data_IF_413409616716
#
_entry.id   IF_413409616716
#
_cell.length_a   1.000
_cell.length_b   1.000
_cell.length_c   1.000
_cell.angle_alpha   90.00
_cell.angle_beta   90.00
_cell.angle_gamma   90.00
#
_symmetry.space_group_name_H-M   'P 1'
#
loop_
_entity.id
_entity.type
_entity.pdbx_description
1 polymer ?
#
# COMPACT_ATOMS: atom_id res chain seq x y z
N UNK A 1 29.23 -33.13 42.60
CA UNK A 1 29.57 -33.77 41.28
C UNK A 1 28.89 -34.01 40.53
N UNK A 2 27.24 -32.96 40.42
CA UNK A 2 26.13 -33.06 39.37
C UNK A 2 25.87 -31.34 39.38
N UNK A 3 26.43 -30.50 39.68
CA UNK A 3 25.90 -29.18 39.65
C UNK A 3 27.25 -28.31 38.33
N UNK A 4 27.70 -28.90 37.70
CA UNK A 4 28.10 -27.95 36.00
C UNK A 4 27.41 -28.42 34.68
N UNK A 5 26.95 -29.35 34.68
CA UNK A 5 26.46 -29.34 33.21
C UNK A 5 25.15 -28.75 33.40
N UNK A 6 24.52 -28.37 34.47
CA UNK A 6 23.30 -27.24 33.69
C UNK A 6 23.54 -26.15 33.76
N UNK A 7 25.17 -25.53 33.75
CA UNK A 7 25.59 -24.25 32.48
C UNK A 7 25.69 -24.20 31.10
N UNK A 8 26.45 -25.32 30.64
CA UNK A 8 26.73 -25.14 29.11
C UNK A 8 25.59 -25.52 29.02
N UNK A 9 24.62 -26.04 28.75
CA UNK A 9 23.37 -25.87 27.79
C UNK A 9 22.77 -25.00 27.77
N UNK A 10 22.74 -24.22 28.69
CA UNK A 10 22.21 -22.45 28.34
C UNK A 10 23.36 -21.33 27.96
N UNK A 11 24.80 -21.84 27.47
CA UNK A 11 24.95 -21.26 26.72
C UNK A 11 25.17 -21.29 25.26
N UNK A 12 25.00 -23.08 25.06
CA UNK A 12 24.51 -23.11 24.00
C UNK A 12 23.41 -22.51 22.71
N UNK A 13 22.17 -22.77 24.12
CA UNK A 13 21.36 -22.34 23.88
C UNK A 13 20.70 -20.50 23.28
N UNK A 14 21.81 -19.79 23.90
CA UNK A 14 21.65 -18.45 23.44
C UNK A 14 22.78 -18.43 22.93
N UNK A 15 23.18 -18.88 22.26
CA UNK A 15 25.07 -18.65 21.23
C UNK A 15 23.43 -19.00 19.86
N UNK A 16 23.14 -20.17 19.57
CA UNK A 16 22.12 -20.27 18.72
C UNK A 16 20.96 -19.45 18.48
N UNK A 17 20.22 -18.47 19.62
CA UNK A 17 19.53 -17.39 19.26
C UNK A 17 19.74 -16.42 19.12
N UNK A 18 21.15 -16.07 19.52
CA UNK A 18 21.96 -14.92 18.99
C UNK A 18 22.82 -15.12 17.23
N UNK A 19 23.19 -16.17 16.99
CA UNK A 19 23.07 -16.72 15.20
C UNK A 19 21.69 -16.56 14.49
N UNK A 20 20.74 -16.87 15.35
CA UNK A 20 19.21 -17.20 14.76
C UNK A 20 18.80 -15.53 14.21
N UNK A 21 19.32 -14.66 15.36
CA UNK A 21 19.01 -13.23 15.18
C UNK A 21 19.82 -12.33 14.32
N UNK A 22 20.57 -12.69 14.29
CA UNK A 22 21.74 -12.21 13.62
C UNK A 22 21.28 -12.36 12.26
N UNK A 23 20.64 -13.46 11.40
CA UNK A 23 20.76 -14.26 10.50
C UNK A 23 19.16 -13.71 9.64
N UNK A 24 18.38 -13.19 11.02
CA UNK A 24 16.98 -12.84 10.33
C UNK A 24 17.07 -11.33 9.99
N UNK A 25 18.39 -10.56 10.93
CA UNK A 25 17.94 -9.08 11.09
C UNK A 25 19.52 -9.29 9.37
N UNK A 26 20.02 -9.61 9.00
CA UNK A 26 20.41 -9.52 8.05
C UNK A 26 19.80 -10.11 6.55
N UNK A 27 18.83 -10.95 6.77
CA UNK A 27 17.99 -11.55 5.75
C UNK A 27 16.76 -9.88 5.64
N UNK A 28 16.35 -9.38 6.74
CA UNK A 28 15.88 -8.18 6.90
C UNK A 28 16.14 -7.00 6.27
N UNK A 29 17.53 -6.79 6.18
CA UNK A 29 17.98 -5.77 5.76
C UNK A 29 17.86 -6.06 4.39
N UNK A 30 18.80 -7.19 3.95
CA UNK A 30 18.61 -7.48 2.31
C UNK A 30 17.32 -7.17 1.76
N UNK A 31 16.25 -7.42 2.13
CA UNK A 31 15.13 -7.62 1.48
C UNK A 31 14.03 -6.30 1.31
N UNK A 32 14.30 -5.47 3.10
CA UNK A 32 14.12 -4.06 2.68
C UNK A 32 14.96 -3.36 1.35
N UNK A 33 16.27 -3.94 1.40
CA UNK A 33 17.68 -3.28 0.44
C UNK A 33 17.04 -3.45 -0.93
N UNK A 34 16.42 -4.60 -1.43
CA UNK A 34 15.72 -5.24 -2.67
C UNK A 34 14.45 -4.21 -3.03
N UNK A 35 13.35 -4.15 -1.82
CA UNK A 35 12.30 -3.41 -2.08
C UNK A 35 12.35 -2.23 -2.42
N UNK A 36 13.36 -1.82 -1.87
CA UNK A 36 14.01 -0.14 -1.69
C UNK A 36 14.47 0.08 -3.18
N UNK A 37 15.19 -1.10 -3.78
CA UNK A 37 15.67 -0.97 -5.43
C UNK A 37 14.76 -1.00 -6.36
N UNK A 38 13.69 -2.07 -6.24
CA UNK A 38 12.78 -2.67 -6.86
C UNK A 38 11.75 -1.21 -7.00
N UNK A 39 11.40 -1.09 -5.96
CA UNK A 39 10.41 0.47 -5.64
C UNK A 39 11.08 1.47 -6.07
N UNK A 40 12.42 1.68 -6.07
CA UNK A 40 12.94 3.09 -6.90
C UNK A 40 12.99 2.85 -8.56
N UNK A 41 13.51 1.67 -9.11
CA UNK A 41 13.01 1.00 -10.52
C UNK A 41 11.36 1.75 -11.02
N UNK A 42 10.37 1.18 -9.43
CA UNK A 42 9.16 1.19 -10.50
C UNK A 42 8.54 2.88 -10.08
N UNK A 43 9.34 3.11 -9.06
CA UNK A 43 8.60 4.84 -9.10
C UNK A 43 9.60 5.59 -10.17
N UNK A 44 10.54 5.26 -10.64
CA UNK A 44 11.25 6.43 -11.65
C UNK A 44 11.00 5.27 -13.24
N UNK A 45 10.24 4.55 -13.07
CA UNK A 45 9.65 3.66 -14.15
C UNK A 45 8.65 3.97 -14.81
N UNK A 46 8.67 3.85 -16.06
CA UNK A 46 7.01 4.00 -16.84
C UNK A 46 6.22 2.59 -16.60
N UNK A 47 6.25 2.06 -15.15
CA UNK A 47 5.38 0.88 -14.72
C UNK A 47 4.61 1.48 -13.95
N UNK A 48 3.12 1.28 -14.17
CA UNK A 48 1.89 1.88 -13.11
C UNK A 48 1.73 0.72 -12.53
N UNK A 49 1.98 0.79 -10.85
CA UNK A 49 1.38 -0.61 -10.11
C UNK A 49 0.11 -0.61 -10.31
N UNK A 50 -0.90 0.16 -10.68
CA UNK A 50 -1.85 -0.70 -10.99
C UNK A 50 -2.17 -1.79 -12.05
N UNK A 51 -1.41 -1.46 -13.01
CA UNK A 51 -0.71 -2.66 -13.95
C UNK A 51 -0.34 -3.87 -13.63
N UNK A 52 0.71 -3.94 -12.50
CA UNK A 52 1.00 -4.91 -11.51
C UNK A 52 0.06 -5.57 -10.65
N UNK A 53 -0.66 -4.58 -10.01
CA UNK A 53 -2.02 -5.13 -9.15
C UNK A 53 -3.33 -5.94 -10.25
N UNK A 54 -3.35 -5.44 -11.45
CA UNK A 54 -4.49 -6.10 -12.72
C UNK A 54 -3.56 -7.37 -13.13
N UNK A 55 -2.25 -7.47 -13.38
CA UNK A 55 -1.85 -8.79 -13.77
C UNK A 55 -1.82 -9.70 -12.61
N UNK A 56 -1.52 -9.45 -11.59
CA UNK A 56 -1.41 -9.97 -10.39
C UNK A 56 -3.28 -11.23 -9.92
N UNK A 57 -3.93 -10.02 -9.89
CA UNK A 57 -5.58 -10.28 -9.64
C UNK A 57 -5.80 -11.27 -10.40
N UNK A 58 -5.60 -10.84 -11.99
CA UNK A 58 -6.21 -12.06 -12.89
C UNK A 58 -4.93 -13.35 -12.93
N UNK A 59 -3.40 -13.65 -12.75
CA UNK A 59 -3.06 -14.01 -12.84
C UNK A 59 -3.43 -14.88 -11.09
N UNK A 60 -3.93 -14.49 -10.29
CA UNK A 60 -4.82 -15.11 -8.92
C UNK A 60 -6.36 -15.81 -9.33
N UNK A 61 -7.10 -15.13 -10.26
CA UNK A 61 -7.83 -15.61 -10.45
C UNK A 61 -7.57 -17.52 -11.67
N UNK A 62 -6.95 -16.99 -12.29
CA UNK A 62 -6.76 -18.15 -12.94
C UNK A 62 -5.80 -19.12 -12.53
N UNK A 63 -4.99 -19.07 -11.63
CA UNK A 63 -4.36 -20.36 -10.96
C UNK A 63 -5.46 -20.50 -9.99
N UNK A 64 -6.34 -20.08 -9.18
CA UNK A 64 -7.17 -20.64 -8.23
C UNK A 64 -8.63 -21.55 -9.10
N UNK A 65 -8.60 -20.94 -10.12
CA UNK A 65 -9.78 -21.56 -10.90
C UNK A 65 -9.23 -22.88 -11.18
N UNK A 66 -7.85 -23.10 -11.76
CA UNK A 66 -7.70 -24.57 -11.90
C UNK A 66 -7.69 -24.96 -10.82
N UNK A 67 -7.12 -24.75 -9.74
CA UNK A 67 -6.86 -25.67 -8.42
C UNK A 67 -8.16 -25.99 -7.98
N UNK A 68 -9.21 -25.02 -7.94
CA UNK A 68 -10.67 -25.57 -7.60
C UNK A 68 -11.17 -26.80 -7.78
N UNK A 69 -10.94 -26.94 -9.50
CA UNK A 69 -11.20 -27.91 -10.44
C UNK A 69 -10.65 -29.54 -9.57
N UNK A 70 -9.44 -29.68 -9.09
CA UNK A 70 -8.20 -30.45 -8.77
C UNK A 70 -8.95 -30.78 -7.32
N UNK A 71 -9.09 -29.95 -6.66
CA UNK A 71 -9.97 -29.94 -5.25
C UNK A 71 -11.15 -30.59 -5.21
N UNK A 72 -11.89 -29.89 -6.00
CA UNK A 72 -13.06 -30.66 -6.25
C UNK A 72 -13.58 -32.18 -6.77
N UNK A 73 -12.33 -32.52 -7.32
CA UNK A 73 -11.97 -34.28 -7.72
C UNK A 73 -10.84 -35.00 -6.52
N UNK A 74 -10.33 -34.25 -5.42
CA UNK A 74 -10.06 -34.71 -4.67
C UNK A 74 -10.91 -34.69 -3.15
N UNK A 75 -11.56 -34.10 -3.47
CA UNK A 75 -13.13 -33.73 -1.99
C UNK A 75 -12.42 -33.14 -0.76
N UNK A 76 -11.54 -32.55 -1.25
CA UNK A 76 -10.86 -31.32 -0.55
C UNK A 76 -11.43 -30.07 -0.16
N UNK A 77 -12.87 -30.16 0.11
CA UNK A 77 -13.88 -28.79 0.71
C UNK A 77 -12.91 -27.54 1.35
N UNK A 78 -12.45 -27.80 2.24
CA UNK A 78 -11.28 -26.57 3.14
C UNK A 78 -10.86 -26.09 1.93
N UNK A 79 -10.36 -26.48 0.94
CA UNK A 79 -9.17 -25.69 0.02
C UNK A 79 -9.79 -25.16 -1.28
N UNK A 80 -11.30 -26.03 -1.62
CA UNK A 80 -11.88 -25.23 -2.52
C UNK A 80 -12.47 -23.45 -2.09
N UNK A 81 -13.42 -23.77 -0.71
CA UNK A 81 -13.81 -22.32 0.18
C UNK A 81 -12.39 -21.55 -0.08
N UNK A 82 -11.41 -21.66 0.32
CA UNK A 82 -10.01 -20.57 0.05
C UNK A 82 -9.73 -20.25 -1.16
N UNK A 83 -9.97 -21.31 -2.56
CA UNK A 83 -9.40 -20.92 -3.08
C UNK A 83 -10.73 -19.99 -3.93
N UNK A 84 -11.78 -20.21 -3.68
CA UNK A 84 -13.17 -19.22 -4.19
C UNK A 84 -12.97 -18.02 -3.40
N UNK A 85 -12.20 -17.66 -1.81
CA UNK A 85 -11.78 -16.59 -1.80
C UNK A 85 -10.66 -15.81 -2.36
N UNK A 86 -9.96 -16.70 -2.75
CA UNK A 86 -8.80 -15.76 -3.34
C UNK A 86 -9.39 -15.26 -5.01
N UNK A 87 -10.60 -16.28 -5.77
CA UNK A 87 -10.88 -16.08 -6.54
C UNK A 87 -12.06 -14.49 -6.83
N UNK A 88 -12.59 -14.37 -5.42
CA UNK A 88 -13.32 -13.33 -5.25
C UNK A 88 -11.91 -12.04 -5.06
N UNK A 89 -11.36 -11.95 -4.35
CA UNK A 89 -10.11 -11.23 -3.91
C UNK A 89 -9.38 -10.53 -5.29
N UNK A 90 -9.21 -12.01 -6.14
CA UNK A 90 -8.31 -11.77 -7.16
C UNK A 90 -8.95 -10.65 -8.61
N UNK A 91 -10.26 -10.79 -8.58
CA UNK A 91 -11.76 -10.34 -9.31
C UNK A 91 -11.41 -8.97 -8.71
N UNK A 92 -11.63 -8.60 -7.30
CA UNK A 92 -11.68 -6.87 -7.08
C UNK A 92 -10.93 -6.75 -7.36
N UNK A 93 -9.95 -7.06 -6.89
CA UNK A 93 -8.20 -6.00 -7.08
C UNK A 93 -8.22 -6.44 -8.81
N UNK A 94 -8.18 -6.79 -9.95
CA UNK A 94 -8.48 -6.59 -11.21
C UNK A 94 -9.47 -5.96 -11.33
N UNK A 95 -10.69 -5.22 -10.50
CA UNK A 95 -11.67 -4.22 -11.19
C UNK A 95 -11.10 -2.84 -10.74
N UNK A 96 -10.60 -2.96 -9.46
CA UNK A 96 -9.93 -1.72 -8.88
C UNK A 96 -9.11 -1.40 -9.77
N UNK A 97 -8.14 -2.14 -10.17
CA UNK A 97 -7.23 -1.35 -11.01
C UNK A 97 -7.33 -1.53 -12.92
N UNK A 98 -8.15 -1.87 -13.11
CA UNK A 98 -8.56 -1.80 -13.93
C UNK A 98 -9.01 -0.50 -14.83
N UNK A 99 -9.60 0.45 -14.11
CA UNK A 99 -9.83 2.10 -14.66
C UNK A 99 -8.20 2.84 -14.91
N UNK A 100 -7.88 2.28 -13.76
CA UNK A 100 -5.92 3.11 -14.07
C UNK A 100 -5.28 2.50 -15.17
N UNK A 101 -5.60 1.96 -15.93
CA UNK A 101 -5.08 1.13 -17.39
C UNK A 101 -5.59 1.63 -18.30
N UNK A 102 -4.97 2.35 -19.26
CA UNK A 102 -5.48 2.64 -20.28
C UNK A 102 -5.84 1.52 -21.20
N UNK A 103 -5.75 0.55 -21.09
CA UNK A 103 -6.31 -0.87 -21.81
C UNK A 103 -7.84 -0.92 -21.85
N UNK A 104 -8.57 -0.49 -22.83
CA UNK A 104 -9.91 -0.36 -23.34
C UNK A 104 -10.73 -1.61 -22.82
N UNK A 105 -10.64 -2.10 -21.38
CA UNK A 105 -11.14 -3.28 -20.54
C UNK A 105 -12.51 -2.51 -19.91
N UNK A 106 -13.37 -2.03 -21.10
CA UNK A 106 -14.78 -1.49 -20.47
C UNK A 106 -15.34 -2.26 -18.96
N UNK A 107 -14.40 -2.73 -17.88
CA UNK A 107 -14.80 -3.63 -16.90
C UNK A 107 -15.45 -2.86 -16.10
N UNK A 108 -16.74 -3.05 -16.16
CA UNK A 108 -18.34 -2.71 -15.30
C UNK A 108 -17.61 -1.25 -14.81
N UNK A 109 -17.82 -0.39 -15.23
CA UNK A 109 -17.54 0.96 -14.20
C UNK A 109 -18.13 1.10 -12.51
N UNK A 110 -19.23 0.34 -13.11
CA UNK A 110 -20.65 0.34 -12.19
C UNK A 110 -19.97 -0.65 -10.62
N UNK A 111 -19.39 -1.51 -11.29
CA UNK A 111 -18.58 -2.72 -10.08
C UNK A 111 -17.97 -2.03 -9.80
N UNK A 112 -16.81 -1.27 -9.71
CA UNK A 112 -15.88 -0.35 -9.41
C UNK A 112 -16.12 0.93 -8.69
N UNK A 113 -17.28 1.62 -9.18
CA UNK A 113 -17.70 2.26 -7.69
C UNK A 113 -18.97 1.63 -6.45
N UNK A 114 -18.93 0.52 -7.37
CA UNK A 114 -19.83 -0.60 -5.69
C UNK A 114 -18.41 -0.43 -4.84
N UNK A 115 -18.01 -1.47 -5.42
CA UNK A 115 -16.41 -1.60 -4.69
C UNK A 115 -16.26 -0.63 -3.63
N UNK A 116 -15.19 0.10 -4.61
CA UNK A 116 -14.96 1.48 -3.54
C UNK A 116 -16.25 2.39 -3.04
N UNK A 117 -17.16 2.15 -3.24
CA UNK A 117 -18.11 2.95 -1.88
C UNK A 117 -18.36 2.46 -0.63
N UNK A 118 -18.36 0.98 -0.78
CA UNK A 118 -18.35 0.11 0.30
C UNK A 118 -16.87 -0.22 1.14
N UNK A 119 -15.63 0.12 0.42
CA UNK A 119 -14.13 -0.05 0.67
C UNK A 119 -13.68 1.30 -0.31
N UNK A 120 -13.85 2.13 0.59
CA UNK A 120 -12.85 3.54 0.72
C UNK A 120 -11.76 3.67 0.82
N UNK A 121 -11.00 2.74 1.77
CA UNK A 121 -9.87 2.28 1.91
C UNK A 121 -9.23 2.43 0.56
N UNK A 122 -10.06 1.27 -0.24
CA UNK A 122 -9.42 0.98 -1.49
C UNK A 122 -8.97 2.42 -2.12
N UNK A 123 -9.20 3.19 -2.31
CA UNK A 123 -9.12 4.57 -2.80
C UNK A 123 -7.81 4.77 -3.23
N UNK A 124 -7.10 4.57 -1.50
CA UNK A 124 -5.52 4.84 -1.21
C UNK A 124 -4.44 4.16 -1.85
N UNK A 125 -3.37 4.70 -2.01
CA UNK A 125 -2.54 3.42 -2.47
C UNK A 125 -1.86 2.61 -1.38
N UNK A 126 -2.23 2.87 0.03
CA UNK A 126 -1.75 2.14 1.01
C UNK A 126 -2.62 1.34 1.73
N UNK A 127 -3.97 1.59 1.12
CA UNK A 127 -5.57 0.40 1.50
C UNK A 127 -5.27 -0.58 0.45
N UNK A 128 -4.83 -0.47 -0.79
CA UNK A 128 -4.64 -1.11 -1.70
C UNK A 128 -3.54 -1.98 -1.28
N UNK A 129 -2.76 -1.68 -0.89
CA UNK A 129 -1.28 -3.03 -0.18
C UNK A 129 -1.86 -3.57 0.42
N UNK A 130 -2.23 -2.76 1.72
CA UNK A 130 -3.09 -3.62 2.47
C UNK A 130 -4.00 -4.82 2.04
N UNK A 131 -4.66 -4.75 0.65
CA UNK A 131 -5.35 -5.81 0.46
C UNK A 131 -4.60 -6.88 -0.56
N UNK A 132 -3.59 -6.59 -0.97
CA UNK A 132 -2.49 -7.07 -1.70
C UNK A 132 -1.85 -8.31 -0.95
N UNK A 133 -1.30 -7.54 0.71
CA UNK A 133 -0.21 -8.30 1.07
C UNK A 133 -1.51 -9.12 2.17
N UNK A 134 -2.42 -9.00 2.59
CA UNK A 134 -3.86 -9.93 2.68
C UNK A 134 -3.89 -11.10 2.30
N UNK A 135 -4.19 -10.96 1.44
CA UNK A 135 -4.57 -11.72 0.08
C UNK A 135 -3.71 -12.38 -0.53
N UNK A 136 -2.33 -12.00 -0.50
CA UNK A 136 -0.66 -12.74 -0.82
C UNK A 136 -0.07 -13.69 0.69
N UNK A 137 -0.91 -12.94 1.46
CA UNK A 137 -0.48 -13.72 3.30
C UNK A 137 -1.60 -15.35 3.12
N UNK A 138 -2.65 -14.66 2.26
CA UNK A 138 -3.76 -15.86 2.51
C UNK A 138 -3.48 -17.14 1.08
N UNK A 139 -3.04 -16.91 0.47
CA UNK A 139 -2.48 -17.56 -1.06
C UNK A 139 -1.11 -17.88 -0.67
N UNK A 140 0.02 -17.69 0.41
CA UNK A 140 1.16 -18.10 0.66
C UNK A 140 0.79 -19.62 1.81
N UNK A 141 -0.41 -19.18 2.61
CA UNK A 141 -0.13 -20.08 3.89
C UNK A 141 -1.15 -21.35 3.00
N UNK A 142 -1.69 -21.57 1.78
CA UNK A 142 -1.98 -22.86 1.13
C UNK A 142 -0.54 -24.08 1.27
N UNK A 143 0.52 -23.35 0.97
CA UNK A 143 1.64 -24.32 1.31
C UNK A 143 1.95 -24.83 -0.52
N UNK A 144 1.14 -25.10 -1.00
CA UNK A 144 1.22 -25.29 -2.62
C UNK A 144 2.20 -24.33 -3.24
N UNK A 145 3.07 -25.11 -4.28
CA UNK A 145 4.00 -24.09 -5.07
C UNK A 145 3.60 -23.42 -5.68
N UNK A 146 2.65 -22.89 -6.63
CA UNK A 146 1.51 -21.92 -6.96
C UNK A 146 1.26 -21.05 -6.19
N UNK A 147 0.84 -21.47 -5.06
CA UNK A 147 0.20 -20.25 -3.71
C UNK A 147 1.50 -19.72 -3.62
N UNK A 148 2.75 -20.54 -3.07
CA UNK A 148 4.22 -19.56 -2.70
C UNK A 148 4.33 -19.00 -3.56
N UNK A 149 4.39 -19.14 -4.91
CA UNK A 149 5.11 -18.32 -5.66
C UNK A 149 3.91 -16.92 -6.06
N UNK A 150 3.11 -16.95 -6.18
CA UNK A 150 1.52 -16.31 -6.72
C UNK A 150 1.27 -15.03 -4.73
N UNK A 151 1.55 -16.30 -3.67
CA UNK A 151 1.24 -15.20 -2.93
C UNK A 151 2.52 -14.10 -2.32
N UNK A 152 3.62 -14.78 -2.74
CA UNK A 152 5.18 -14.12 -2.12
C UNK A 152 5.12 -13.22 -3.21
N UNK A 153 4.28 -12.74 -4.35
CA UNK A 153 4.15 -11.81 -5.70
C UNK A 153 2.99 -10.55 -5.06
N UNK A 154 2.04 -11.50 -4.70
CA UNK A 154 1.00 -10.12 -3.95
C UNK A 154 1.73 -9.25 -2.81
N UNK A 155 2.41 -10.25 -1.96
CA UNK A 155 2.98 -10.02 -0.48
C UNK A 155 3.70 -8.64 -0.85
N UNK A 156 4.83 -8.94 -2.00
CA UNK A 156 6.03 -8.20 -2.07
C UNK A 156 5.20 -6.87 -2.84
N UNK A 157 4.02 -6.83 -4.01
CA UNK A 157 3.39 -6.21 -4.50
C UNK A 157 2.94 -5.02 -3.60
N UNK A 158 1.95 -5.59 -2.43
CA UNK A 158 1.65 -4.94 -1.20
C UNK A 158 2.64 -4.48 -0.47
N UNK A 159 3.99 -4.40 -0.20
CA UNK A 159 4.83 -3.60 0.67
C UNK A 159 5.28 -2.65 -0.10
N UNK A 160 5.50 -2.79 -0.98
CA UNK A 160 5.55 -2.40 -2.07
C UNK A 160 4.74 -0.78 -2.29
N UNK A 161 3.35 -0.81 -2.28
CA UNK A 161 2.54 0.17 -2.50
C UNK A 161 2.41 0.90 -1.06
N UNK A 162 2.16 0.07 0.28
CA UNK A 162 2.48 0.30 1.37
C UNK A 162 3.64 1.46 1.50
N UNK A 163 4.74 1.26 1.37
CA UNK A 163 6.44 2.25 1.34
C UNK A 163 5.68 3.37 0.67
N UNK A 164 5.35 3.16 -0.71
CA UNK A 164 5.21 4.47 -1.84
C UNK A 164 4.14 5.18 -1.10
N UNK A 165 2.70 4.96 -0.74
CA UNK A 165 1.50 5.86 0.10
C UNK A 165 2.05 6.33 1.02
N UNK A 166 3.51 5.85 2.17
CA UNK A 166 4.11 6.48 3.26
C UNK A 166 4.78 7.38 2.98
N UNK A 167 6.03 7.03 2.10
CA UNK A 167 6.45 8.16 0.95
C UNK A 167 5.81 9.34 0.79
N UNK A 168 4.82 9.00 0.35
CA UNK A 168 3.99 10.01 -0.44
C UNK A 168 3.58 11.09 0.52
N UNK A 169 2.83 10.37 1.19
CA UNK A 169 2.10 11.05 2.16
C UNK A 169 3.28 11.76 2.91
N UNK A 170 4.72 11.38 3.55
CA UNK A 170 5.30 12.47 4.08
C UNK A 170 5.74 13.30 3.24
N UNK A 171 6.38 13.30 1.39
CA UNK A 171 6.83 14.25 1.05
C UNK A 171 5.26 15.40 1.05
N UNK A 172 4.15 14.91 0.63
CA UNK A 172 2.94 15.87 0.55
C UNK A 172 2.72 16.50 2.13
N UNK A 173 3.27 16.27 3.27
CA UNK A 173 3.50 16.78 4.05
C UNK A 173 4.44 18.30 4.55
N UNK A 174 5.35 17.99 3.66
CA UNK A 174 6.55 19.20 2.80
C UNK A 174 5.92 20.56 2.08
N UNK A 175 4.63 20.00 1.49
CA UNK A 175 3.76 20.91 0.91
C UNK A 175 2.94 21.93 2.03
N UNK A 176 3.20 21.70 3.16
CA UNK A 176 2.13 22.43 4.23
C UNK A 176 3.10 23.22 5.25
N UNK A 177 4.37 23.14 4.72
CA UNK A 177 5.46 24.33 5.03
C UNK A 177 5.04 25.54 4.28
N UNK A 178 4.50 25.49 3.41
CA UNK A 178 3.79 26.82 2.75
C UNK A 178 2.73 27.07 3.03
N UNK A 179 2.41 28.85 3.01
CA UNK A 179 1.18 29.52 3.42
C UNK A 179 -0.31 28.59 2.53
N UNK A 180 -1.24 28.33 3.17
CA UNK A 180 -2.23 27.59 3.06
C UNK A 180 -3.08 28.79 1.67
N UNK A 181 -2.83 30.04 2.07
CA UNK A 181 -3.66 30.55 1.07
C UNK A 181 -3.23 30.85 -0.26
N UNK A 182 -2.07 30.61 -0.40
CA UNK A 182 -0.88 31.00 -1.88
C UNK A 182 -1.05 29.55 -2.46
N UNK A 183 -1.19 28.18 -1.70
CA UNK A 183 -1.11 26.97 -2.33
C UNK A 183 -2.54 27.19 -2.65
N UNK A 184 -3.90 27.56 -1.97
CA UNK A 184 -5.00 27.51 -2.41
C UNK A 184 -5.64 28.07 -3.94
N UNK A 185 -4.31 29.59 -3.69
CA UNK A 185 -4.56 30.31 -4.82
C UNK A 185 -4.01 29.99 -6.48
N UNK A 186 -2.60 29.00 -6.05
CA UNK A 186 -2.48 28.60 -7.32
C UNK A 186 -3.24 27.10 -8.05
N UNK A 187 -3.13 26.20 -6.46
CA UNK A 187 -4.71 25.06 -7.44
C UNK A 187 -6.10 25.68 -8.38
N UNK A 188 -6.67 26.99 -7.56
CA UNK A 188 -7.45 27.69 -8.19
C UNK A 188 -7.38 28.14 -9.69
N UNK A 189 -5.93 28.57 -9.68
CA UNK A 189 -5.68 28.79 -11.03
C UNK A 189 -5.22 27.64 -12.16
N UNK A 190 -4.92 26.83 -11.62
CA UNK A 190 -4.84 25.58 -12.16
C UNK A 190 -6.15 24.69 -12.92
N UNK A 191 -7.22 25.04 -11.77
CA UNK A 191 -8.14 24.32 -11.69
C UNK A 191 -9.09 24.19 -12.60
N UNK A 192 -9.68 23.27 -13.87
CA UNK A 192 -10.61 23.53 -14.55
C UNK A 192 -11.81 23.10 -13.67
N UNK A 193 -13.17 24.20 -13.97
CA UNK A 193 -14.25 24.04 -13.41
C UNK A 193 -14.07 23.49 -11.62
N UNK A 194 -13.10 24.33 -11.00
CA UNK A 194 -13.01 23.58 -9.67
C UNK A 194 -12.35 22.62 -9.55
N UNK A 195 -11.92 21.76 -10.31
CA UNK A 195 -11.18 19.91 -10.12
C UNK A 195 -9.52 20.56 -10.65
N UNK A 196 -8.75 19.53 -10.54
CA UNK A 196 -7.45 19.76 -10.98
C UNK A 196 -7.57 17.61 -11.54
N UNK A 197 -7.35 18.08 -13.08
CA UNK A 197 -6.77 16.24 -12.90
C UNK A 197 -5.76 16.09 -12.83
N UNK A 198 -5.27 14.96 -12.78
CA UNK A 198 -3.72 14.43 -12.68
C UNK A 198 -2.49 15.13 -13.48
N UNK A 199 -2.60 16.01 -14.71
CA UNK A 199 -1.84 16.83 -15.97
C UNK A 199 -1.76 17.78 -15.03
N UNK A 200 -2.67 18.38 -14.88
CA UNK A 200 -2.75 19.63 -13.69
C UNK A 200 -2.39 19.68 -12.35
N UNK A 201 -2.69 18.89 -11.46
CA UNK A 201 -2.22 18.55 -10.20
C UNK A 201 -0.30 18.40 -10.41
N UNK A 202 0.27 17.31 -11.45
CA UNK A 202 1.38 17.34 -11.77
C UNK A 202 1.85 18.85 -11.60
N UNK A 203 2.06 19.83 -12.41
CA UNK A 203 2.04 20.93 -12.75
C UNK A 203 1.76 21.68 -11.17
N UNK A 204 1.04 21.67 -11.18
CA UNK A 204 0.83 22.42 -9.01
C UNK A 204 1.85 21.94 -8.49
N UNK A 205 2.38 20.36 -8.80
CA UNK A 205 3.26 20.23 -7.63
C UNK A 205 4.33 20.55 -7.84
N UNK A 206 4.67 20.86 -9.08
CA UNK A 206 6.43 21.04 -10.25
C UNK A 206 6.36 22.04 -9.37
N UNK A 207 5.53 23.40 -9.03
CA UNK A 207 5.81 24.91 -8.34
C UNK A 207 6.39 24.84 -6.86
N UNK A 208 6.62 23.63 -6.30
CA UNK A 208 6.98 23.62 -4.72
C UNK A 208 8.13 22.71 -4.93
N UNK A 209 9.21 22.61 -5.86
CA UNK A 209 10.14 21.49 -5.46
C UNK A 209 9.87 20.63 -4.99
N UNK A 210 8.87 19.98 -5.05
CA UNK A 210 8.43 18.33 -4.73
C UNK A 210 9.19 17.21 -5.31
N UNK A 211 10.12 17.12 -5.17
CA UNK A 211 10.97 15.67 -5.88
C UNK A 211 10.21 14.47 -5.75
N UNK A 212 8.76 14.37 -6.56
CA UNK A 212 8.13 13.05 -6.65
C UNK A 212 8.25 12.41 -7.60
N UNK A 213 8.53 11.24 -7.44
CA UNK A 213 8.34 10.38 -8.78
C UNK A 213 6.92 9.94 -9.26
N UNK A 214 7.12 9.36 -10.91
CA UNK A 214 5.33 9.29 -11.26
C UNK A 214 4.13 8.50 -10.48
N UNK A 215 5.07 7.18 -9.59
CA UNK A 215 4.30 6.32 -9.31
C UNK A 215 4.04 7.19 -7.51
N UNK A 216 4.78 8.49 -7.24
CA UNK A 216 4.05 9.09 -5.76
C UNK A 216 3.59 10.25 -6.27
N UNK A 217 3.24 10.51 -7.31
CA UNK A 217 2.44 11.78 -7.91
C UNK A 217 0.94 11.11 -7.86
N UNK A 218 0.63 9.95 -8.72
CA UNK A 218 -0.61 9.00 -9.01
C UNK A 218 -0.64 8.98 -7.39
N UNK A 219 0.33 8.53 -6.25
CA UNK A 219 -0.49 8.05 -5.12
C UNK A 219 -0.81 9.40 -3.93
N UNK A 220 -0.18 10.36 -4.24
CA UNK A 220 -0.70 11.68 -3.73
C UNK A 220 -2.08 12.15 -4.26
N UNK A 221 -2.05 12.13 -5.26
CA UNK A 221 -3.32 12.12 -6.39
C UNK A 221 -4.51 11.71 -5.74
N UNK A 222 -3.78 10.02 -5.67
CA UNK A 222 -5.02 9.51 -5.43
C UNK A 222 -5.32 9.11 -3.36
N UNK A 223 -4.70 10.49 -3.04
CA UNK A 223 -4.74 10.34 -1.27
C UNK A 223 -5.47 11.59 -1.38
N UNK A 224 -5.65 12.50 -2.07
CA UNK A 224 -6.72 13.69 -2.31
C UNK A 224 -8.18 13.33 -2.89
N UNK A 225 -8.34 12.83 -3.97
CA UNK A 225 -9.24 12.28 -4.51
C UNK A 225 -10.19 11.13 -3.76
N UNK A 226 -10.83 12.00 -2.93
CA UNK A 226 -11.42 11.11 -1.77
C UNK A 226 -12.74 10.34 -1.84
N UNK A 227 -13.03 10.70 -3.17
CA UNK A 227 -14.51 10.04 -3.75
C UNK A 227 -14.08 8.98 -5.12
N UNK A 228 -12.88 8.84 -5.76
CA UNK A 228 -12.13 8.61 -6.29
C UNK A 228 -12.99 8.41 -8.25
N UNK A 229 -13.61 9.65 -8.29
CA UNK A 229 -13.85 10.47 -9.46
C UNK A 229 -12.77 10.50 -10.55
N UNK A 230 -11.41 10.30 -10.17
CA UNK A 230 -9.48 10.59 -11.03
C UNK A 230 -9.94 12.63 -11.14
N UNK A 231 -10.47 13.19 -10.51
CA UNK A 231 -10.21 14.51 -10.00
C UNK A 231 -9.87 14.65 -8.74
N UNK A 232 -9.27 16.11 -8.67
CA UNK A 232 -9.22 16.60 -7.04
C UNK A 232 -9.93 17.90 -7.23
N UNK A 233 -10.92 17.82 -6.34
CA UNK A 233 -11.88 19.00 -5.91
C UNK A 233 -10.86 20.23 -5.20
N UNK A 234 -11.37 21.42 -5.10
CA UNK A 234 -10.77 22.61 -3.93
C UNK A 234 -11.27 21.57 -2.99
N UNK A 235 -12.50 21.57 -2.59
CA UNK A 235 -12.85 21.23 -1.46
C UNK A 235 -12.50 19.81 -0.73
N UNK A 236 -12.06 18.82 -1.86
CA UNK A 236 -11.11 17.99 -1.70
C UNK A 236 -10.02 17.89 -0.50
N UNK A 237 -9.13 19.15 -1.50
CA UNK A 237 -7.64 19.53 -1.15
C UNK A 237 -7.96 20.07 0.18
N UNK A 238 -8.61 20.98 0.37
CA UNK A 238 -8.67 22.10 1.48
C UNK A 238 -9.73 21.02 3.04
N UNK A 239 -10.12 20.05 2.74
CA UNK A 239 -10.68 18.75 3.44
C UNK A 239 -9.05 18.33 3.96
N UNK A 240 -8.48 17.71 2.83
CA UNK A 240 -7.25 17.15 3.55
C UNK A 240 -6.58 17.86 4.24
N UNK A 241 -6.19 19.52 3.85
CA UNK A 241 -5.48 20.37 4.47
C UNK A 241 -5.54 20.02 5.60
N UNK A 242 -6.81 20.68 6.10
CA UNK A 242 -7.41 20.74 7.94
C UNK A 242 -7.46 19.13 8.17
N UNK A 243 -7.24 18.00 7.70
CA UNK A 243 -7.45 16.93 7.94
C UNK A 243 -5.78 16.64 9.05
N UNK A 244 -4.85 17.00 8.06
CA UNK A 244 -3.81 16.89 8.68
C UNK A 244 -3.16 18.21 9.39
N UNK A 245 -3.42 19.00 9.62
CA UNK A 245 -3.09 20.45 10.60
C UNK A 245 -4.26 19.84 12.17
N UNK A 246 -5.43 19.21 12.11
CA UNK A 246 -6.03 18.74 13.28
C UNK A 246 -4.94 17.59 13.80
N UNK A 247 -3.97 16.57 12.86
CA UNK A 247 -3.19 15.50 13.20
C UNK A 247 -1.98 16.23 14.00
N UNK A 248 -1.47 17.05 13.37
CA UNK A 248 -0.59 18.04 14.24
C UNK A 248 -0.51 18.65 15.32
N UNK A 249 -1.82 19.39 15.85
CA UNK A 249 -2.28 20.25 16.93
C UNK A 249 -2.53 18.78 17.51
N UNK A 250 -2.71 17.47 17.61
CA UNK A 250 -2.87 16.45 18.58
C UNK A 250 -1.83 15.79 18.96
N UNK A 251 -0.20 15.85 17.70
CA UNK A 251 0.78 15.46 18.42
C UNK A 251 1.37 16.04 19.21
N UNK A 252 1.25 17.38 19.37
CA UNK A 252 1.62 18.51 20.39
C UNK A 252 1.03 18.21 21.63
N UNK A 253 0.94 17.28 22.25
CA UNK A 253 0.42 16.72 23.65
C UNK A 253 1.58 18.02 24.38
N UNK A 254 1.10 18.26 25.73
CA UNK A 254 1.35 19.27 26.26
C UNK A 254 2.69 19.04 26.61
N UNK A 255 3.33 19.82 26.57
CA UNK A 255 5.04 19.33 27.17
C UNK A 255 4.48 19.29 28.53
N UNK A 256 4.62 18.00 29.16
CA UNK A 256 4.73 17.77 30.88
C UNK A 256 5.18 18.88 32.30
N UNK A 257 4.08 19.62 32.20
CA UNK A 257 3.76 20.73 32.96
C UNK A 257 4.80 20.31 34.28
N UNK A 258 6.17 20.79 34.55
CA UNK A 258 7.40 20.12 35.79
C UNK A 258 6.30 20.14 36.70
N UNK A 259 6.01 19.11 37.08
CA UNK A 259 5.00 18.90 38.48
C UNK A 259 5.84 19.73 39.54
N UNK A 260 4.91 21.26 39.94
CA UNK A 260 5.64 21.87 40.86
C UNK A 260 6.32 21.03 42.07
N UNK A 261 7.26 21.66 42.41
CA UNK A 261 8.21 20.22 43.11
C UNK A 261 7.84 21.33 45.01
N UNK A 262 6.77 20.42 45.35
CA UNK A 262 6.04 20.84 46.47
C UNK A 262 7.19 20.37 47.61
N UNK A 263 7.76 21.90 48.40
CA UNK A 263 8.78 22.05 49.59
C UNK A 263 7.95 21.22 50.68
#
# INVERSE_FOLDING_TARGET
>A
MATETTGLLSKEQSDQLKAAGDTAKAAADAAQKQVVDVSDKLVKGKYNLSVLGLIGGLLMILVNVKDIIEHIFTLRLNKVVLDAYLILFGYMIAVVNSAETKANMNVAPKTRQTILYYAKFLCATWGRGFLYFFVGTIAFSQLDFNGLIGGSYMMLLGIICIYIGRNTAKKLAKLRDNEKSLCMLKFRRLATHGNLDISAYTEFLENYDLDLGKGEIVASFTMLDSDCDGLVSVEEFDTWWDACEKLEATDEEPEATPADEEA
#
